data_IF_990240644835
#
_entry.id   IF_990240644835
#
_cell.length_a   1.000
_cell.length_b   1.000
_cell.length_c   1.000
_cell.angle_alpha   90.00
_cell.angle_beta   90.00
_cell.angle_gamma   90.00
#
_symmetry.space_group_name_H-M   'P 1'
#
loop_
_entity.id
_entity.type
_entity.pdbx_description
1 polymer ?
#
# COMPACT_ATOMS: atom_id res chain seq x y z
N UNK A 1 6.14 -17.36 13.14
CA UNK A 1 5.27 -16.55 12.18
C UNK A 1 5.05 -15.97 10.71
N UNK A 2 4.79 -16.89 9.81
CA UNK A 2 5.37 -16.17 8.61
C UNK A 2 4.88 -14.77 8.55
N UNK A 3 5.40 -13.22 8.11
CA UNK A 3 4.62 -12.01 8.02
C UNK A 3 3.47 -12.54 6.63
N UNK A 4 2.38 -12.00 7.34
CA UNK A 4 1.49 -11.80 6.16
C UNK A 4 1.49 -11.08 5.25
N UNK A 5 1.75 -11.83 3.91
CA UNK A 5 2.16 -10.54 3.17
C UNK A 5 1.08 -10.07 2.36
N UNK A 6 0.87 -8.58 1.62
CA UNK A 6 -0.07 -7.98 1.02
C UNK A 6 -0.65 -8.67 0.25
N UNK A 7 -2.15 -8.42 0.37
CA UNK A 7 -2.96 -8.90 -0.72
C UNK A 7 -3.47 -8.00 -1.72
N UNK A 8 -2.77 -8.09 -3.12
CA UNK A 8 -3.32 -7.79 -4.39
C UNK A 8 -4.54 -8.03 -4.69
N UNK A 9 -5.49 -6.81 -5.47
CA UNK A 9 -6.25 -6.82 -6.36
C UNK A 9 -6.55 -6.14 -7.58
N UNK A 10 -6.15 -6.83 -8.78
CA UNK A 10 -6.47 -6.59 -9.99
C UNK A 10 -7.92 -5.86 -10.41
N UNK A 11 -8.21 -4.83 -10.54
CA UNK A 11 -10.02 -4.54 -10.73
C UNK A 11 -9.64 -3.53 -12.28
N UNK A 12 -10.66 -4.26 -12.78
CA UNK A 12 -11.39 -3.65 -14.13
C UNK A 12 -11.60 -2.16 -14.24
N UNK A 13 -11.66 -1.10 -14.96
CA UNK A 13 -11.60 0.02 -15.26
C UNK A 13 -13.43 -0.07 -15.20
N UNK A 14 -13.98 1.26 -14.94
CA UNK A 14 -15.28 1.43 -14.89
C UNK A 14 -16.06 2.19 -16.01
N UNK A 15 -17.37 1.89 -16.78
CA UNK A 15 -17.47 3.30 -18.17
C UNK A 15 -18.13 4.21 -17.24
N UNK A 16 -18.52 3.81 -15.91
CA UNK A 16 -18.81 5.22 -15.44
C UNK A 16 -17.74 6.11 -14.98
N UNK A 17 -17.52 7.38 -14.97
CA UNK A 17 -16.41 8.42 -14.61
C UNK A 17 -16.53 9.57 -13.99
N UNK A 18 -15.81 10.19 -13.32
CA UNK A 18 -15.58 11.69 -13.01
C UNK A 18 -15.64 12.25 -14.43
N UNK A 19 -16.27 13.77 -14.50
CA UNK A 19 -15.89 14.68 -15.28
C UNK A 19 -14.45 15.19 -15.49
N UNK A 20 -13.83 15.02 -14.70
CA UNK A 20 -12.18 15.68 -14.31
C UNK A 20 -10.99 14.86 -13.85
N UNK A 21 -10.00 15.38 -14.00
CA UNK A 21 -8.75 14.11 -14.06
C UNK A 21 -9.43 14.45 -12.54
N UNK A 22 -8.97 12.93 -12.03
CA UNK A 22 -8.56 12.19 -10.74
C UNK A 22 -7.70 11.18 -10.44
N UNK A 23 -7.29 10.85 -9.46
CA UNK A 23 -6.50 9.30 -8.84
C UNK A 23 -7.96 8.47 -9.44
N UNK A 24 -7.35 7.34 -10.23
CA UNK A 24 -7.65 6.00 -10.96
C UNK A 24 -9.01 5.49 -10.04
N UNK A 25 -8.79 5.24 -8.66
CA UNK A 25 -9.32 4.75 -7.45
C UNK A 25 -11.03 5.34 -7.38
N UNK A 26 -10.99 7.10 -7.65
CA UNK A 26 -11.82 8.01 -7.11
C UNK A 26 -12.45 8.29 -9.14
N UNK A 27 -11.90 8.53 -9.87
CA UNK A 27 -12.14 8.76 -11.05
C UNK A 27 -13.43 7.47 -11.37
N UNK A 28 -13.17 5.89 -11.19
CA UNK A 28 -14.41 5.19 -11.66
C UNK A 28 -15.38 4.94 -10.48
N UNK A 29 -16.59 5.33 -11.38
CA UNK A 29 -17.51 5.13 -10.37
C UNK A 29 -18.58 4.48 -10.29
N UNK A 30 -17.66 2.79 -10.96
CA UNK A 30 -18.95 1.73 -11.41
C UNK A 30 -19.08 1.13 -9.90
N UNK A 31 -19.96 0.14 -10.25
CA UNK A 31 -20.79 -1.00 -9.06
C UNK A 31 -19.74 -1.32 -8.22
N UNK A 32 -18.24 -2.06 -8.99
CA UNK A 32 -17.38 -2.42 -8.32
C UNK A 32 -16.50 -1.73 -7.31
N UNK A 33 -16.56 -0.21 -8.03
CA UNK A 33 -15.37 0.36 -6.97
C UNK A 33 -16.56 1.36 -5.93
N UNK A 34 -17.47 0.95 -6.27
CA UNK A 34 -19.00 1.38 -5.52
C UNK A 34 -18.98 0.20 -4.27
N UNK A 35 -18.73 -0.70 -4.66
CA UNK A 35 -18.57 -2.38 -3.68
C UNK A 35 -17.02 -1.93 -2.87
N UNK A 36 -16.18 -1.66 -3.32
CA UNK A 36 -14.52 -1.76 -2.88
C UNK A 36 -14.69 -0.56 -1.61
N UNK A 37 -15.28 0.64 -1.80
CA UNK A 37 -15.25 1.84 -1.43
C UNK A 37 -16.46 1.47 0.04
N UNK A 38 -17.46 0.52 0.13
CA UNK A 38 -18.33 0.70 0.97
C UNK A 38 -17.57 -0.88 1.70
N UNK A 39 -16.66 -1.88 1.80
CA UNK A 39 -16.19 -3.04 2.17
C UNK A 39 -14.35 -2.50 2.53
N UNK A 40 -13.56 -1.76 2.07
CA UNK A 40 -12.49 -1.79 2.43
C UNK A 40 -12.34 -1.29 3.97
N UNK A 41 -11.83 -2.13 4.76
CA UNK A 41 -11.17 -1.61 5.70
C UNK A 41 -9.92 -0.64 5.76
N UNK A 42 -9.98 0.47 6.82
CA UNK A 42 -8.92 1.39 7.01
C UNK A 42 -7.54 0.59 6.97
N UNK A 43 -7.66 -0.56 8.36
CA UNK A 43 -6.62 -1.62 8.71
C UNK A 43 -6.15 -2.52 8.25
N UNK A 44 -6.81 -2.35 6.63
CA UNK A 44 -6.85 -3.72 5.93
C UNK A 44 -6.96 -4.12 4.26
N UNK A 45 -6.09 -2.38 4.23
CA UNK A 45 -6.51 -2.21 2.94
C UNK A 45 -5.40 -2.90 1.96
N UNK A 46 -6.14 -3.67 0.68
CA UNK A 46 -5.36 -4.42 -0.41
C UNK A 46 -4.30 -3.66 -0.80
N UNK A 47 -3.61 -3.57 -1.67
CA UNK A 47 -2.90 -3.05 -2.68
C UNK A 47 -3.52 -2.99 -4.27
N UNK A 48 -4.15 -2.25 -4.98
CA UNK A 48 -4.90 -1.92 -5.78
C UNK A 48 -4.09 -1.67 -7.30
N UNK A 49 -4.31 -2.40 -8.17
CA UNK A 49 -3.86 -1.94 -9.66
C UNK A 49 -5.11 -2.29 -10.54
N UNK A 50 -5.11 -1.07 -11.28
CA UNK A 50 -6.30 -1.03 -12.16
C UNK A 50 -5.80 -1.47 -13.81
N UNK A 51 -6.36 -2.55 -14.33
CA UNK A 51 -6.55 -2.52 -15.75
C UNK A 51 -7.28 -1.36 -16.31
N UNK A 52 -7.24 -0.42 -17.14
CA UNK A 52 -7.88 0.50 -17.38
C UNK A 52 -7.47 -0.22 -19.42
N UNK A 53 -8.67 -0.21 -19.99
CA UNK A 53 -8.63 -0.32 -21.32
C UNK A 53 -7.79 0.46 -22.23
N UNK A 54 -7.60 1.95 -21.87
CA UNK A 54 -6.27 2.70 -22.69
C UNK A 54 -4.97 3.04 -22.07
N UNK A 55 -5.02 2.80 -20.68
CA UNK A 55 -3.49 3.09 -20.44
C UNK A 55 -2.93 1.60 -19.41
N UNK A 56 -3.28 0.82 -19.41
CA UNK A 56 -2.83 -1.07 -19.19
C UNK A 56 -3.44 -0.62 -17.44
N UNK A 57 -2.09 -1.57 -17.14
CA UNK A 57 -2.03 -1.61 -15.69
C UNK A 57 -1.45 -0.36 -15.54
N UNK A 58 -2.38 0.39 -13.95
CA UNK A 58 -1.83 1.96 -13.47
C UNK A 58 -2.52 1.63 -12.28
N UNK A 59 -1.33 2.42 -11.42
CA UNK A 59 -1.82 2.17 -9.84
C UNK A 59 -2.69 2.78 -9.30
N UNK A 60 -3.55 2.75 -8.39
CA UNK A 60 -5.11 3.28 -8.21
C UNK A 60 -4.63 4.77 -7.74
N UNK A 61 -3.34 5.19 -7.42
CA UNK A 61 -3.21 6.51 -7.32
C UNK A 61 -3.09 7.28 -8.44
N UNK A 62 -3.17 6.65 -9.76
CA UNK A 62 -2.53 7.47 -11.03
C UNK A 62 -3.54 8.60 -11.08
N UNK A 63 -3.15 9.93 -11.40
CA UNK A 63 -4.28 10.45 -11.79
C UNK A 63 -4.55 10.36 -13.46
N UNK A 64 -5.38 10.24 -14.04
CA UNK A 64 -5.75 10.13 -15.06
C UNK A 64 -7.13 11.18 -15.61
N UNK A 65 -7.00 11.47 -16.95
CA UNK A 65 -8.66 11.70 -17.40
C UNK A 65 -9.57 11.29 -17.77
N UNK A 66 -10.79 11.39 -17.95
CA UNK A 66 -12.15 10.69 -18.10
C UNK A 66 -11.86 10.38 -19.73
N UNK A 67 -12.05 9.00 -19.84
CA UNK A 67 -11.72 8.58 -21.19
C UNK A 67 -13.15 7.37 -22.06
N UNK A 68 -13.08 7.18 -23.46
CA UNK A 68 -14.40 6.33 -23.67
C UNK A 68 -13.48 4.99 -24.18
N UNK A 69 -13.02 3.92 -23.80
CA UNK A 69 -12.59 3.16 -24.30
C UNK A 69 -12.53 1.83 -24.20
N UNK A 70 -13.67 0.92 -25.22
CA UNK A 70 -14.23 -0.21 -24.41
C UNK A 70 -13.17 -1.67 -24.81
N UNK A 71 -12.56 -2.61 -23.46
CA UNK A 71 -11.85 -3.73 -23.83
C UNK A 71 -12.30 -4.73 -24.61
N UNK A 72 -12.86 -4.60 -25.68
CA UNK A 72 -13.03 -6.27 -26.28
C UNK A 72 -12.15 -7.13 -26.77
N UNK A 73 -12.78 -7.99 -27.38
CA UNK A 73 -11.72 -9.03 -26.79
C UNK A 73 -10.60 -8.99 -28.10
N UNK A 74 -10.92 -8.46 -29.54
CA UNK A 74 -9.60 -8.48 -29.96
C UNK A 74 -8.15 -7.38 -29.10
N UNK A 75 -8.72 -6.05 -28.49
CA UNK A 75 -8.02 -5.28 -27.69
C UNK A 75 -7.34 -6.08 -26.38
N UNK A 76 -8.26 -7.18 -26.00
CA UNK A 76 -7.85 -8.15 -24.71
C UNK A 76 -6.59 -9.00 -25.45
N UNK A 77 -6.80 -9.61 -26.80
CA UNK A 77 -5.64 -10.23 -27.30
C UNK A 77 -4.57 -9.79 -27.55
N UNK A 78 -4.88 -8.42 -28.34
CA UNK A 78 -3.07 -7.49 -28.05
C UNK A 78 -2.88 -7.02 -26.88
N UNK A 79 -3.27 -6.71 -25.89
CA UNK A 79 -2.70 -6.36 -24.65
C UNK A 79 -2.22 -7.83 -24.12
N UNK A 80 -2.96 -9.39 -24.15
CA UNK A 80 -2.18 -10.45 -23.79
C UNK A 80 -0.61 -11.14 -24.30
N UNK A 81 -0.94 -10.43 -25.95
CA UNK A 81 0.32 -10.55 -26.92
C UNK A 81 1.57 -9.82 -26.42
N UNK A 82 1.56 -8.58 -26.33
CA UNK A 82 2.19 -7.43 -25.11
C UNK A 82 2.36 -7.03 -24.35
N UNK A 83 1.74 -8.26 -22.97
CA UNK A 83 1.55 -7.63 -21.34
C UNK A 83 2.35 -7.11 -21.21
N UNK A 84 3.91 -7.14 -21.30
CA UNK A 84 5.14 -6.26 -20.57
C UNK A 84 4.72 -4.87 -20.70
N UNK A 85 4.38 -4.47 -22.09
CA UNK A 85 4.05 -3.11 -22.37
C UNK A 85 3.23 -2.07 -21.73
N UNK A 86 1.78 -2.93 -21.24
CA UNK A 86 1.05 -2.46 -20.72
C UNK A 86 1.48 -2.83 -19.08
N UNK A 87 2.35 -3.10 -18.54
CA UNK A 87 2.95 -3.81 -17.13
C UNK A 87 3.97 -2.52 -16.73
N UNK A 88 4.33 -1.49 -17.45
CA UNK A 88 5.07 -0.14 -17.20
C UNK A 88 4.58 0.28 -16.21
N UNK A 89 5.60 0.68 -15.70
CA UNK A 89 5.16 1.59 -13.85
C UNK A 89 4.48 0.66 -12.96
N UNK A 90 4.09 -0.79 -13.14
CA UNK A 90 3.90 -1.22 -11.90
C UNK A 90 4.53 -1.92 -11.04
N UNK A 91 5.04 -1.41 -9.89
CA UNK A 91 5.98 -2.72 -8.97
C UNK A 91 5.12 -3.43 -8.30
N UNK A 92 4.32 -4.31 -8.21
CA UNK A 92 3.55 -5.14 -7.05
C UNK A 92 3.89 -5.70 -6.10
N UNK A 93 3.32 -5.36 -4.41
CA UNK A 93 4.07 -6.01 -3.55
C UNK A 93 4.03 -7.72 -4.04
N UNK A 94 5.30 -8.14 -2.80
CA UNK A 94 5.49 -9.89 -2.73
C UNK A 94 3.83 -10.53 -2.58
N UNK A 95 2.97 -10.39 -3.23
CA UNK A 95 1.24 -10.27 -2.38
C UNK A 95 1.64 -12.24 -3.22
N UNK A 96 1.23 -12.86 -1.74
CA UNK A 96 0.56 -14.39 -1.91
C UNK A 96 -0.79 -14.55 -2.37
N UNK A 97 -1.77 -13.32 -1.87
CA UNK A 97 -3.29 -13.75 -2.46
C UNK A 97 -3.39 -12.69 -3.54
N UNK A 98 -4.05 -12.73 -4.71
CA UNK A 98 -4.36 -11.64 -5.53
C UNK A 98 -5.74 -12.23 -6.02
N UNK A 99 -6.74 -11.01 -5.88
CA UNK A 99 -7.95 -10.93 -6.74
C UNK A 99 -7.91 -10.58 -8.12
N UNK A 100 -8.51 -11.08 -8.93
CA UNK A 100 -9.33 -10.67 -10.24
C UNK A 100 -10.45 -10.75 -10.50
N UNK A 101 -10.52 -8.70 -10.58
CA UNK A 101 -12.34 -8.64 -10.34
C UNK A 101 -12.56 -7.57 -11.27
N UNK A 102 -12.92 -8.13 -12.30
CA UNK A 102 -13.96 -7.86 -13.96
C UNK A 102 -14.37 -9.01 -14.26
N UNK A 103 -14.82 -8.15 -15.80
CA UNK A 103 -15.50 -9.44 -16.85
C UNK A 103 -14.40 -10.02 -17.24
N UNK A 104 -15.15 -11.35 -18.30
CA UNK A 104 -14.03 -12.18 -18.70
C UNK A 104 -13.27 -11.76 -19.59
N UNK A 105 -13.14 -10.79 -20.40
CA UNK A 105 -11.95 -10.03 -21.15
C UNK A 105 -10.53 -9.73 -20.37
N UNK A 106 -11.35 -8.55 -19.60
CA UNK A 106 -10.17 -8.16 -18.15
C UNK A 106 -9.71 -9.52 -17.20
N UNK A 107 -10.39 -9.89 -16.74
CA UNK A 107 -9.48 -11.07 -16.30
C UNK A 107 -8.74 -12.40 -17.22
N UNK A 108 -9.04 -12.44 -18.50
CA UNK A 108 -8.00 -13.10 -19.45
C UNK A 108 -6.37 -12.32 -19.70
N UNK A 109 -6.81 -10.95 -19.61
CA UNK A 109 -5.56 -10.00 -19.48
C UNK A 109 -4.89 -10.11 -18.15
N UNK A 110 -5.19 -10.12 -16.97
CA UNK A 110 -4.98 -9.64 -15.84
C UNK A 110 -4.55 -11.07 -15.62
N UNK A 111 -4.96 -12.40 -16.00
CA UNK A 111 -4.14 -13.60 -15.86
C UNK A 111 -3.18 -13.77 -16.89
N UNK A 112 -2.86 -13.31 -17.47
CA UNK A 112 -1.71 -13.12 -18.10
C UNK A 112 -0.50 -12.21 -17.68
N UNK A 113 -1.07 -11.12 -16.75
CA UNK A 113 -0.13 -10.05 -16.55
C UNK A 113 0.27 -11.45 -15.15
N UNK A 114 -0.64 -11.56 -14.31
CA UNK A 114 0.22 -12.59 -13.78
C UNK A 114 1.11 -13.77 -13.67
N UNK A 115 0.75 -14.30 -14.36
CA UNK A 115 1.75 -15.44 -15.33
C UNK A 115 3.16 -14.70 -15.57
N UNK A 116 3.46 -13.40 -16.00
CA UNK A 116 4.37 -11.87 -16.70
C UNK A 116 5.29 -11.73 -15.18
N UNK A 117 4.12 -11.84 -14.27
CA UNK A 117 4.73 -11.09 -12.79
C UNK A 117 5.68 -12.40 -11.90
N UNK A 118 5.28 -13.69 -12.20
CA UNK A 118 5.55 -14.37 -11.28
C UNK A 118 7.00 -14.92 -12.05
N UNK A 119 6.83 -14.77 -13.40
CA UNK A 119 8.09 -15.13 -14.22
C UNK A 119 8.94 -14.01 -13.98
N UNK A 120 8.99 -12.87 -13.31
CA UNK A 120 9.87 -11.62 -13.41
C UNK A 120 10.22 -12.00 -11.68
N UNK A 121 9.74 -12.76 -11.23
CA UNK A 121 9.90 -12.66 -10.03
C UNK A 121 9.55 -11.94 -8.70
N UNK A 122 8.28 -11.03 -9.56
CA UNK A 122 7.67 -10.10 -8.89
C UNK A 122 6.64 -10.31 -7.60
N UNK A 123 5.85 -11.72 -8.55
CA UNK A 123 5.03 -12.46 -7.41
C UNK A 123 5.71 -13.61 -7.57
N UNK A 124 5.22 -14.37 -5.90
CA UNK A 124 5.94 -15.62 -5.51
C UNK A 124 5.15 -16.59 -6.65
N UNK A 125 5.75 -17.85 -6.76
CA UNK A 125 5.14 -19.27 -7.58
C UNK A 125 4.31 -19.37 -7.11
N UNK A 126 3.63 -19.73 -4.89
CA UNK A 126 2.99 -20.37 -4.62
C UNK A 126 1.76 -19.17 -4.75
N UNK A 127 1.76 -18.01 -5.00
CA UNK A 127 0.67 -17.34 -4.92
C UNK A 127 -0.41 -18.11 -5.77
N UNK A 128 -1.59 -17.23 -4.59
CA UNK A 128 -3.29 -18.04 -4.76
C UNK A 128 -3.87 -16.74 -5.28
N UNK A 129 -4.06 -17.07 -6.54
CA UNK A 129 -5.26 -16.33 -7.62
C UNK A 129 -6.51 -16.96 -7.47
N UNK A 130 -7.48 -15.95 -7.38
CA UNK A 130 -8.83 -16.08 -7.01
C UNK A 130 -9.68 -14.77 -8.32
N UNK A 131 -10.57 -15.42 -8.87
CA UNK A 131 -11.35 -14.79 -9.69
C UNK A 131 -12.53 -14.35 -9.70
N UNK A 132 -13.26 -12.95 -10.03
CA UNK A 132 -14.77 -13.36 -9.74
C UNK A 132 -15.59 -14.02 -10.43
N UNK A 133 -16.52 -14.39 -10.55
CA UNK A 133 -17.49 -15.18 -11.19
C UNK A 133 -19.06 -14.66 -11.30
N UNK A 134 -20.24 -15.25 -12.43
CA UNK A 134 -21.13 -14.87 -12.46
C UNK A 134 -20.81 -13.41 -12.74
N UNK A 135 -22.46 -13.50 -12.98
CA UNK A 135 -23.36 -12.02 -12.96
C UNK A 135 -22.63 -10.85 -12.02
N UNK A 136 -22.93 -9.51 -12.20
CA UNK A 136 -22.52 -8.11 -11.91
C UNK A 136 -22.90 -8.24 -10.26
N UNK A 137 -23.91 -8.84 -9.77
CA UNK A 137 -24.17 -9.26 -8.14
C UNK A 137 -23.38 -10.25 -7.55
N UNK A 138 -23.01 -11.59 -8.02
CA UNK A 138 -22.67 -12.42 -7.72
C UNK A 138 -20.87 -11.79 -7.61
N UNK A 139 -20.46 -11.33 -8.35
CA UNK A 139 -19.07 -10.33 -8.35
C UNK A 139 -18.81 -9.07 -7.15
N UNK A 140 -19.85 -8.37 -6.94
CA UNK A 140 -19.98 -8.07 -6.21
C UNK A 140 -19.88 -8.24 -4.20
N UNK A 141 -20.83 -9.55 -4.47
CA UNK A 141 -20.67 -10.47 -3.36
C UNK A 141 -19.09 -10.90 -3.12
N UNK A 142 -18.20 -11.22 -3.95
CA UNK A 142 -17.48 -11.92 -4.22
C UNK A 142 -16.18 -10.75 -3.78
N UNK A 143 -15.91 -9.87 -4.44
CA UNK A 143 -15.18 -8.51 -4.20
C UNK A 143 -15.36 -8.51 -2.61
N UNK A 144 -16.79 -7.70 -1.85
CA UNK A 144 -17.38 -7.56 -0.63
C UNK A 144 -16.98 -8.36 0.32
N UNK A 145 -16.89 -10.06 -0.02
CA UNK A 145 -16.06 -11.13 0.84
C UNK A 145 -14.89 -11.13 1.23
N UNK A 146 -13.81 -11.18 -0.08
CA UNK A 146 -12.66 -10.46 0.05
C UNK A 146 -12.10 -9.58 0.74
N UNK A 147 -12.90 -8.54 0.48
CA UNK A 147 -12.13 -7.34 1.68
C UNK A 147 -12.64 -7.52 2.88
N UNK A 148 -13.34 -8.01 3.05
CA UNK A 148 -13.73 -8.09 4.66
C UNK A 148 -13.20 -9.49 5.30
N UNK A 149 -12.58 -10.51 4.76
CA UNK A 149 -11.96 -10.87 4.99
C UNK A 149 -10.46 -11.25 4.85
N UNK A 150 -9.79 -9.85 4.61
CA UNK A 150 -8.61 -9.68 4.49
C UNK A 150 -7.78 -9.28 6.36
N UNK A 151 -7.19 -10.07 6.72
CA UNK A 151 -6.41 -10.22 7.67
C UNK A 151 -6.15 -8.09 8.21
N UNK A 152 -6.56 -7.83 9.01
CA UNK A 152 -5.76 -6.38 9.11
C UNK A 152 -4.42 -6.15 8.92
N UNK A 153 -3.98 -5.19 8.52
CA UNK A 153 -2.48 -5.38 7.79
C UNK A 153 -2.30 -5.61 9.77
N UNK A 154 -1.07 -6.62 9.96
CA UNK A 154 -0.16 -6.42 11.08
C UNK A 154 0.56 -4.95 10.66
N UNK A 155 -0.21 -3.74 11.19
CA UNK A 155 0.08 -2.75 11.47
C UNK A 155 0.97 -3.30 12.47
N UNK A 156 2.36 -2.92 12.72
CA UNK A 156 3.27 -4.25 13.22
C UNK A 156 2.97 -3.82 14.92
N UNK A 157 2.13 -4.43 15.32
CA UNK A 157 1.72 -3.81 16.90
C UNK A 157 2.54 -4.93 17.35
N UNK A 158 3.46 -3.92 18.37
CA UNK A 158 4.62 -5.00 19.42
C UNK A 158 3.69 -5.26 20.81
N UNK A 159 2.64 -4.55 21.00
CA UNK A 159 2.40 -4.03 22.31
C UNK A 159 0.89 -3.37 22.32
N UNK A 160 0.77 -2.78 23.49
CA UNK A 160 -0.03 -1.67 23.92
C UNK A 160 0.20 -1.32 25.14
N UNK A 161 0.02 -0.02 25.26
CA UNK A 161 0.46 0.67 26.51
C UNK A 161 -0.55 0.53 27.46
N UNK A 162 -0.37 1.03 28.70
CA UNK A 162 -1.73 0.44 29.79
C UNK A 162 -2.48 0.95 29.68
N UNK A 163 -3.16 1.80 28.71
CA UNK A 163 -4.02 2.65 28.62
C UNK A 163 -5.42 1.66 27.28
N UNK A 164 -3.85 1.18 26.60
CA UNK A 164 -4.54 0.27 25.38
C UNK A 164 -4.25 1.02 24.13
N UNK A 165 -3.01 2.13 24.22
CA UNK A 165 -2.72 2.69 22.76
C UNK A 165 -2.38 1.89 22.25
N UNK A 166 -2.36 1.37 20.82
CA UNK A 166 -1.16 0.41 20.30
C UNK A 166 0.05 1.08 19.74
N UNK A 167 1.28 0.08 19.90
CA UNK A 167 2.24 0.45 19.78
C UNK A 167 2.88 -0.53 18.42
N UNK A 168 3.66 0.17 17.62
CA UNK A 168 3.49 -0.02 15.99
C UNK A 168 5.19 -0.48 15.93
N UNK A 169 5.78 -1.46 15.20
CA UNK A 169 7.21 -1.36 14.93
C UNK A 169 7.53 -0.77 13.56
N UNK A 170 6.65 0.19 13.14
CA UNK A 170 7.00 0.78 12.00
C UNK A 170 5.93 2.06 11.68
N UNK A 171 5.76 2.95 11.80
CA UNK A 171 5.13 3.91 11.46
C UNK A 171 5.59 5.26 11.07
N UNK A 172 5.25 5.98 9.75
CA UNK A 172 5.58 7.26 9.29
C UNK A 172 7.17 7.40 8.62
N UNK A 173 7.55 5.76 8.23
CA UNK A 173 8.27 5.57 7.30
C UNK A 173 9.72 5.31 8.45
N UNK A 174 9.39 5.33 9.60
CA UNK A 174 10.46 4.79 10.52
C UNK A 174 10.10 3.63 11.30
N UNK A 175 11.32 2.98 11.85
CA UNK A 175 11.09 1.70 12.84
C UNK A 175 11.54 1.61 14.07
N UNK A 176 11.27 0.82 14.87
CA UNK A 176 11.69 1.04 16.45
C UNK A 176 13.10 0.22 15.87
N UNK A 177 14.01 0.60 16.83
CA UNK A 177 15.54 0.62 16.53
C UNK A 177 16.20 1.52 15.61
N UNK A 178 15.79 2.24 15.00
CA UNK A 178 16.62 2.98 14.21
C UNK A 178 17.07 4.28 14.87
N UNK A 179 18.19 4.44 14.38
CA UNK A 179 18.65 6.28 14.74
C UNK A 179 18.57 7.17 13.77
N UNK A 180 17.94 7.82 14.72
CA UNK A 180 17.26 9.77 14.23
C UNK A 180 18.08 10.53 14.35
N UNK A 181 17.80 12.01 14.06
CA UNK A 181 17.91 12.64 14.48
C UNK A 181 16.61 13.51 14.81
N UNK A 182 16.88 14.45 16.42
CA UNK A 182 15.79 15.05 16.90
C UNK A 182 15.68 16.76 16.51
N UNK A 183 14.90 17.02 15.72
CA UNK A 183 15.44 18.28 15.10
C UNK A 183 13.96 19.23 15.08
N UNK A 184 13.49 20.26 15.92
CA UNK A 184 12.51 20.45 16.34
C UNK A 184 11.85 21.88 15.49
N UNK A 185 10.74 21.32 14.23
CA UNK A 185 10.49 22.22 13.43
C UNK A 185 10.27 24.27 13.94
N UNK A 186 9.90 23.97 15.06
CA UNK A 186 9.68 25.00 15.69
C UNK A 186 10.08 25.51 16.31
N UNK A 187 11.73 25.40 16.76
CA UNK A 187 12.77 25.86 17.11
C UNK A 187 14.41 25.44 16.35
N UNK A 188 14.24 26.05 15.15
CA UNK A 188 15.48 25.77 14.06
C UNK A 188 16.41 26.30 14.48
N UNK A 189 16.96 26.71 15.38
CA UNK A 189 17.62 27.27 16.18
C UNK A 189 19.04 26.03 17.27
N UNK A 190 18.08 25.56 17.47
CA UNK A 190 18.38 24.18 18.23
C UNK A 190 19.17 23.11 17.21
N UNK A 191 20.27 22.47 17.88
CA UNK A 191 21.10 21.47 16.94
C UNK A 191 20.62 20.44 16.93
N UNK A 192 20.46 19.73 15.62
CA UNK A 192 19.74 18.28 16.04
C UNK A 192 20.35 17.68 16.70
N UNK A 193 19.50 16.67 17.58
CA UNK A 193 20.22 15.72 18.52
C UNK A 193 20.16 14.45 18.05
N UNK A 194 21.52 13.91 18.50
CA UNK A 194 20.97 12.05 18.31
C UNK A 194 19.94 11.36 19.12
N UNK A 195 19.20 10.43 18.85
CA UNK A 195 18.31 9.70 19.64
C UNK A 195 18.12 8.28 19.13
N UNK A 196 17.07 6.84 19.39
CA UNK A 196 17.32 5.90 18.91
C UNK A 196 15.46 5.55 19.48
N UNK A 197 15.42 5.31 18.13
CA UNK A 197 13.10 5.00 18.64
C UNK A 197 13.29 3.88 19.31
N UNK A 198 12.68 4.02 20.47
CA UNK A 198 11.98 2.67 21.25
C UNK A 198 10.64 2.55 21.21
N UNK A 199 9.95 3.15 21.06
CA UNK A 199 8.24 3.02 20.30
C UNK A 199 7.70 4.28 19.43
N UNK A 200 6.33 3.11 18.92
CA UNK A 200 5.96 4.25 17.91
C UNK A 200 4.14 4.14 18.44
N UNK A 201 3.61 5.00 18.04
CA UNK A 201 2.49 5.23 18.39
C UNK A 201 1.59 6.40 18.39
N UNK A 202 0.09 6.33 18.15
CA UNK A 202 -0.51 7.29 17.81
C UNK A 202 -0.98 8.42 18.97
N UNK A 203 -0.25 9.32 18.78
CA UNK A 203 -0.25 10.44 20.39
C UNK A 203 -1.43 11.30 20.15
N UNK A 204 -1.89 12.18 21.34
CA UNK A 204 -2.76 12.97 21.21
C UNK A 204 -2.40 14.18 19.84
N UNK A 205 -1.58 14.64 19.78
CA UNK A 205 -0.91 15.55 18.77
C UNK A 205 -0.96 14.73 17.35
N UNK A 206 -0.87 13.37 17.30
CA UNK A 206 -0.79 12.44 15.61
C UNK A 206 0.22 12.10 16.30
N UNK A 207 0.83 11.26 14.77
CA UNK A 207 2.21 10.26 15.18
C UNK A 207 3.35 9.93 15.93
N UNK A 208 3.42 9.85 16.79
CA UNK A 208 4.40 9.97 17.92
C UNK A 208 5.43 9.26 17.88
N UNK A 209 6.75 8.89 18.44
CA UNK A 209 7.64 8.14 18.68
C UNK A 209 7.97 8.68 20.21
N UNK A 210 8.51 7.35 21.39
CA UNK A 210 9.16 7.64 22.36
C UNK A 210 10.94 7.29 21.63
N UNK A 211 11.46 8.31 21.92
CA UNK A 211 13.39 7.98 21.66
C UNK A 211 14.10 8.15 23.08
N UNK A 212 14.82 7.62 22.72
CA UNK A 212 16.21 7.28 23.89
C UNK A 212 17.22 8.58 23.33
N UNK A 213 17.48 9.79 24.13
CA UNK A 213 18.35 10.60 23.28
C UNK A 213 19.92 10.23 23.77
N UNK A 214 20.96 10.11 23.06
CA UNK A 214 22.27 9.86 23.32
C UNK A 214 22.58 11.52 23.98
N UNK A 215 23.06 10.95 24.90
CA UNK A 215 24.48 11.76 25.52
C UNK A 215 24.07 12.89 27.10
N UNK A 216 22.71 12.21 27.32
CA UNK A 216 22.47 12.97 28.61
C UNK A 216 24.04 12.15 29.77
N UNK A 217 24.54 13.34 30.28
CA UNK A 217 25.80 12.92 31.53
C UNK A 217 25.19 12.93 32.89
N UNK A 218 23.68 12.89 32.88
CA UNK A 218 22.98 12.14 34.29
C UNK A 218 22.85 10.38 33.60
N UNK A 219 22.93 10.09 34.82
CA UNK A 219 23.09 8.51 34.47
C UNK A 219 20.63 7.93 34.80
N UNK A 220 20.35 9.08 33.69
CA UNK A 220 18.66 8.45 33.79
C UNK A 220 18.88 8.86 32.55
N UNK A 221 18.60 7.58 31.52
CA UNK A 221 17.91 7.52 29.95
C UNK A 221 17.15 8.76 30.01
N UNK A 222 17.25 9.55 29.56
CA UNK A 222 16.41 11.07 29.40
C UNK A 222 15.68 9.84 27.90
N UNK A 223 13.73 9.32 28.04
CA UNK A 223 12.99 9.19 27.27
C UNK A 223 11.86 10.13 27.40
N UNK A 224 11.92 10.48 25.59
CA UNK A 224 10.88 11.65 25.50
C UNK A 224 10.20 11.73 24.79
N UNK A 225 9.03 11.67 23.96
CA UNK A 225 8.22 11.77 23.15
C UNK A 225 8.78 12.91 22.35
N UNK A 226 8.43 12.40 20.62
CA UNK A 226 8.56 13.51 19.63
C UNK A 226 7.88 12.88 18.45
N UNK A 227 6.91 14.23 18.20
CA UNK A 227 6.48 13.71 16.92
C UNK A 227 7.14 13.57 15.49
N UNK A 228 6.81 12.38 14.67
CA UNK A 228 7.57 12.10 13.92
C UNK A 228 7.64 13.07 12.76
N UNK A 229 6.95 13.99 12.63
CA UNK A 229 7.44 15.56 12.04
C UNK A 229 8.95 16.18 12.32
N UNK A 230 9.08 15.87 13.77
CA UNK A 230 10.34 16.28 14.79
C UNK A 230 11.51 15.41 14.34
N UNK A 231 11.65 14.89 13.41
CA UNK A 231 12.26 13.42 13.12
C UNK A 231 13.18 13.31 11.87
N UNK A 232 14.35 13.29 11.90
CA UNK A 232 15.06 12.77 10.54
C UNK A 232 15.75 11.63 10.73
N UNK A 233 15.61 10.56 9.78
CA UNK A 233 16.63 9.59 9.63
C UNK A 233 17.98 9.97 9.60
N UNK A 234 18.73 9.08 10.50
CA UNK A 234 20.42 9.44 10.11
C UNK A 234 20.84 8.78 9.18
N UNK A 235 21.33 9.01 8.00
CA UNK A 235 22.26 8.46 7.13
C UNK A 235 22.89 7.92 7.91
N UNK A 236 23.75 6.60 7.72
CA UNK A 236 25.05 6.13 8.03
C UNK A 236 25.91 6.86 6.72
N UNK A 237 26.85 7.40 7.20
CA UNK A 237 28.07 8.06 6.64
C UNK A 237 28.66 6.65 6.03
N UNK A 238 28.52 6.50 4.75
CA UNK A 238 29.44 5.17 4.19
C UNK A 238 31.05 6.28 4.44
N UNK A 239 31.74 5.23 5.76
CA UNK A 239 33.40 5.52 5.68
C UNK A 239 33.65 4.99 4.21
N UNK A 240 34.02 6.05 3.41
CA UNK A 240 34.83 5.86 2.36
C UNK A 240 36.11 5.28 3.64
N UNK A 241 36.69 4.26 4.26
CA UNK A 241 37.94 3.87 4.08
C UNK A 241 39.02 4.04 3.26
N UNK A 242 40.15 4.81 3.57
CA UNK A 242 41.04 5.02 2.82
C UNK A 242 41.80 4.04 2.04
#
# INVERSE_FOLDING_TARGET
>A
MTPFAPSLILMACSEKKLQHAAPAMDLYQGSMYTTFRANVRQNARPHVVILSAKHGFIPSNAVIEPYEQLLTRSHADAMIANVDAYLQGITPPAAKKVLLAGGAEYRRVMRAAVDRLIARGCLPSDVVVTETVGGIGYQRQQLGTFLRRLPPFMMDVVGHHPNGTPLYRTMGGFTVGQDVDVVYASRKDLAAVPAVITELFEGPNGPTATVKMAGSSSNEQSYTWVGLVDLQPRSASLLLAA
#
